data_IF_456686119484
#
_entry.id   IF_456686119484
#
_cell.length_a   1.000
_cell.length_b   1.000
_cell.length_c   1.000
_cell.angle_alpha   90.00
_cell.angle_beta   90.00
_cell.angle_gamma   90.00
#
_symmetry.space_group_name_H-M   'P 1'
#
loop_
_entity.id
_entity.type
_entity.pdbx_description
1 polymer ?
#
# COMPACT_ATOMS: atom_id res chain seq x y z
N UNK A 1 61.27 -20.56 36.03
CA UNK A 1 61.68 -19.65 35.30
C UNK A 1 60.07 -19.41 34.13
N UNK A 2 59.61 -18.42 34.13
CA UNK A 2 59.81 -16.72 33.72
C UNK A 2 58.95 -17.13 32.25
N UNK A 3 57.78 -15.91 32.15
CA UNK A 3 57.70 -14.77 32.79
C UNK A 3 56.23 -14.26 32.20
N UNK A 4 56.25 -12.70 32.68
CA UNK A 4 55.07 -12.39 32.17
C UNK A 4 54.71 -11.53 31.14
N UNK A 5 53.42 -11.15 31.21
CA UNK A 5 53.04 -10.16 30.49
C UNK A 5 51.47 -10.42 29.49
N UNK A 6 50.15 -9.51 30.15
CA UNK A 6 49.60 -8.37 31.30
C UNK A 6 49.78 -7.43 29.98
N UNK A 7 48.05 -6.80 30.41
CA UNK A 7 47.31 -5.62 29.23
C UNK A 7 46.58 -6.41 28.25
N UNK A 8 45.13 -5.98 28.10
CA UNK A 8 44.52 -4.59 28.62
C UNK A 8 43.97 -3.97 27.28
N UNK A 9 43.02 -4.44 26.33
CA UNK A 9 42.14 -3.42 25.73
C UNK A 9 40.89 -3.56 25.83
N UNK A 10 40.45 -2.32 26.33
CA UNK A 10 38.85 -1.79 26.31
C UNK A 10 38.60 -1.09 25.01
N UNK A 11 38.16 -1.47 23.94
CA UNK A 11 37.33 -1.05 22.57
C UNK A 11 36.50 -0.10 23.05
N UNK A 12 36.06 0.85 23.57
CA UNK A 12 34.93 1.94 23.27
C UNK A 12 34.27 1.68 21.72
N UNK A 13 33.42 1.70 21.53
CA UNK A 13 32.70 1.92 20.11
C UNK A 13 32.17 3.43 20.35
N UNK A 14 32.65 4.67 20.84
CA UNK A 14 32.04 6.03 20.31
C UNK A 14 31.81 6.56 18.42
N UNK A 15 30.66 5.92 17.82
CA UNK A 15 30.37 6.34 16.77
C UNK A 15 29.39 7.25 16.54
N UNK A 16 30.14 8.49 16.40
CA UNK A 16 28.95 10.16 15.56
C UNK A 16 27.99 9.21 15.44
N UNK A 17 26.81 10.30 15.37
CA UNK A 17 25.93 9.85 14.71
C UNK A 17 25.42 11.41 13.56
N UNK A 18 25.84 11.22 12.53
CA UNK A 18 26.14 12.20 11.58
C UNK A 18 24.44 12.08 10.96
N UNK A 19 23.67 12.62 10.85
CA UNK A 19 22.42 12.25 10.52
C UNK A 19 22.17 12.58 8.61
N UNK A 20 22.62 12.39 7.94
CA UNK A 20 22.23 11.94 6.72
C UNK A 20 20.38 12.00 6.28
N UNK A 21 20.33 12.67 6.03
CA UNK A 21 18.49 12.60 5.52
C UNK A 21 18.62 12.15 4.25
N UNK A 22 18.93 10.71 4.02
CA UNK A 22 18.81 9.71 3.38
C UNK A 22 17.17 9.39 2.42
N UNK A 23 16.88 10.34 1.39
CA UNK A 23 15.66 10.21 0.70
C UNK A 23 15.52 8.40 0.64
N UNK A 24 14.51 7.94 0.75
CA UNK A 24 14.00 6.83 0.64
C UNK A 24 13.81 6.23 -0.80
N UNK A 25 15.22 5.97 -1.39
CA UNK A 25 15.23 5.04 -2.93
C UNK A 25 14.75 3.84 -2.44
N UNK A 26 13.21 3.54 -3.21
CA UNK A 26 12.90 2.36 -3.19
C UNK A 26 13.74 1.42 -4.09
N UNK A 27 15.30 1.13 -3.35
CA UNK A 27 15.82 -0.44 -3.80
C UNK A 27 15.07 -1.65 -4.12
N UNK A 28 15.00 -2.17 -5.58
CA UNK A 28 14.22 -3.14 -5.68
C UNK A 28 15.41 -3.93 -6.02
N UNK A 29 15.43 -5.26 -5.90
CA UNK A 29 16.28 -6.64 -5.63
C UNK A 29 16.46 -6.55 -7.30
N UNK A 30 17.47 -6.86 -7.73
CA UNK A 30 17.64 -6.56 -9.02
C UNK A 30 17.71 -8.40 -9.27
N UNK A 31 16.58 -8.96 -9.72
CA UNK A 31 16.54 -10.56 -10.36
C UNK A 31 15.76 -10.60 -11.51
N UNK A 32 14.96 -9.61 -12.11
CA UNK A 32 14.61 -9.42 -13.12
C UNK A 32 14.42 -7.94 -13.80
N UNK A 33 14.55 -8.05 -15.02
CA UNK A 33 14.48 -6.72 -15.88
C UNK A 33 13.40 -5.30 -16.03
N UNK A 34 12.48 -5.78 -14.86
CA UNK A 34 11.24 -4.45 -14.80
C UNK A 34 12.34 -3.19 -15.21
N UNK A 35 11.71 -3.00 -16.35
CA UNK A 35 11.88 -1.47 -16.36
C UNK A 35 11.04 -0.68 -15.27
N UNK A 36 10.85 -0.76 -14.28
CA UNK A 36 9.95 0.87 -13.27
C UNK A 36 10.41 1.95 -14.00
N UNK A 37 9.01 2.71 -14.23
CA UNK A 37 9.08 3.78 -14.64
C UNK A 37 9.48 4.85 -13.82
N UNK A 38 10.50 5.73 -13.68
CA UNK A 38 10.96 6.65 -12.76
C UNK A 38 10.42 7.43 -12.19
N UNK A 39 8.62 7.59 -12.97
CA UNK A 39 7.39 8.23 -12.16
C UNK A 39 6.34 7.64 -12.30
N UNK A 40 6.11 6.90 -11.11
CA UNK A 40 4.67 5.88 -11.71
C UNK A 40 3.81 5.77 -11.58
N UNK A 41 2.24 6.57 -12.10
CA UNK A 41 1.21 6.56 -11.74
C UNK A 41 0.82 4.89 -10.74
N UNK A 42 0.25 5.23 -9.60
CA UNK A 42 -0.11 4.00 -9.11
C UNK A 42 -1.42 3.91 -8.35
N UNK A 43 -2.18 2.61 -8.36
CA UNK A 43 -3.33 2.37 -7.58
C UNK A 43 -3.15 1.77 -6.22
N UNK A 44 -3.24 2.28 -4.88
CA UNK A 44 -2.89 1.48 -4.00
C UNK A 44 -4.47 1.59 -2.80
N UNK A 45 -4.44 0.25 -2.29
CA UNK A 45 -4.86 -0.31 -1.81
C UNK A 45 -4.76 -0.95 -0.57
N UNK A 46 -5.46 -0.64 0.51
CA UNK A 46 -4.57 -1.07 1.87
C UNK A 46 -5.95 -1.59 2.49
N UNK A 47 -6.24 -2.74 3.70
CA UNK A 47 -6.74 -3.18 3.95
C UNK A 47 -7.31 -2.42 5.32
N UNK A 48 -8.81 -1.73 5.84
CA UNK A 48 -8.81 -1.45 7.05
C UNK A 48 -9.84 -2.45 7.98
N UNK A 49 -9.78 -1.65 9.13
CA UNK A 49 -9.98 -2.54 10.59
C UNK A 49 -11.70 -2.60 10.05
N UNK A 50 -12.48 -2.96 9.62
CA UNK A 50 -13.76 -3.02 9.49
C UNK A 50 -14.40 -2.10 10.39
N UNK A 51 -14.04 -1.14 10.83
CA UNK A 51 -15.03 0.21 11.39
C UNK A 51 -16.00 0.84 10.32
N UNK A 52 -17.23 1.18 10.95
CA UNK A 52 -18.33 1.71 10.22
C UNK A 52 -17.75 3.53 10.06
N UNK A 53 -17.58 3.52 9.08
CA UNK A 53 -17.28 5.21 8.85
C UNK A 53 -18.62 6.18 9.26
N UNK A 54 -17.77 7.21 10.42
CA UNK A 54 -19.05 7.84 11.47
C UNK A 54 -19.82 8.50 10.52
N UNK A 55 -19.98 9.36 9.01
CA UNK A 55 -20.29 9.31 8.13
C UNK A 55 -21.36 9.42 7.36
N UNK A 56 -20.87 8.50 7.11
CA UNK A 56 -21.67 7.51 5.55
C UNK A 56 -22.35 6.09 5.89
N UNK A 57 -21.79 5.45 7.20
CA UNK A 57 -22.22 4.29 7.81
C UNK A 57 -21.54 3.19 7.24
N UNK A 58 -20.97 3.35 5.88
CA UNK A 58 -20.08 2.30 5.37
C UNK A 58 -19.00 2.24 6.04
N UNK A 59 -18.73 0.46 6.09
CA UNK A 59 -17.36 -0.22 6.45
C UNK A 59 -16.07 -0.04 6.02
N UNK A 60 -15.00 0.88 6.56
CA UNK A 60 -13.97 1.20 5.90
C UNK A 60 -13.16 0.18 6.34
N UNK A 61 -13.31 -0.83 5.18
CA UNK A 61 -12.54 -1.74 4.97
C UNK A 61 -11.42 -1.92 3.84
N UNK A 62 -11.95 -1.02 3.36
CA UNK A 62 -10.50 -1.25 2.00
C UNK A 62 -10.37 0.15 1.59
N UNK A 63 -9.33 1.21 1.65
CA UNK A 63 -8.70 2.33 0.98
C UNK A 63 -8.14 2.25 -0.32
N UNK A 64 -8.73 3.06 -0.86
CA UNK A 64 -8.49 2.76 -2.31
C UNK A 64 -7.46 4.00 -2.68
N UNK A 65 -6.68 4.62 -3.14
CA UNK A 65 -5.95 5.11 -3.40
C UNK A 65 -5.44 5.88 -5.20
N UNK A 66 -5.25 6.68 -5.66
CA UNK A 66 -4.89 6.68 -7.17
C UNK A 66 -3.88 7.33 -7.06
N UNK A 67 -2.82 7.31 -7.41
CA UNK A 67 -0.93 8.42 -7.39
C UNK A 67 -0.96 8.69 -8.43
N UNK A 68 -0.46 10.30 -8.70
CA UNK A 68 0.05 10.54 -10.06
C UNK A 68 1.61 10.85 -9.99
N UNK A 69 2.49 10.88 -11.10
CA UNK A 69 2.91 10.67 -11.43
C UNK A 69 4.18 11.42 -10.67
N UNK A 70 3.90 12.62 -10.15
CA UNK A 70 4.71 13.08 -8.94
C UNK A 70 4.07 12.86 -7.06
N UNK A 71 3.37 11.48 -7.49
CA UNK A 71 2.97 11.26 -5.88
C UNK A 71 1.80 12.31 -5.39
N UNK A 72 1.12 12.98 -6.34
CA UNK A 72 0.27 13.98 -6.46
C UNK A 72 -1.30 12.71 -5.84
N UNK A 73 -2.04 12.98 -5.07
CA UNK A 73 -3.65 12.80 -5.07
C UNK A 73 -4.47 12.84 -6.05
N UNK A 74 -4.83 11.35 -7.05
CA UNK A 74 -5.55 12.06 -8.07
C UNK A 74 -7.01 11.36 -7.72
N UNK A 75 -7.67 10.23 -6.90
CA UNK A 75 -8.62 9.71 -6.52
C UNK A 75 -8.37 9.42 -5.27
N UNK A 76 -9.49 9.03 -4.69
CA UNK A 76 -9.36 8.28 -3.13
C UNK A 76 -11.14 7.82 -2.85
N UNK A 77 -11.16 6.95 -2.39
CA UNK A 77 -12.81 6.30 -2.14
C UNK A 77 -12.30 4.93 -1.04
N UNK A 78 -13.30 4.45 -0.34
CA UNK A 78 -13.39 3.06 0.06
C UNK A 78 -14.27 1.92 -0.12
N UNK A 79 -13.77 1.06 -0.84
CA UNK A 79 -14.30 0.26 -1.03
C UNK A 79 -14.60 -1.23 -0.12
N UNK A 80 -15.39 -1.00 0.63
CA UNK A 80 -16.07 -1.76 1.50
C UNK A 80 -16.53 -3.00 1.72
N UNK A 81 -16.95 -3.56 -0.13
CA UNK A 81 -17.68 -4.52 -0.18
C UNK A 81 -16.61 -5.67 -0.53
N UNK A 82 -14.65 -5.30 -1.11
CA UNK A 82 -13.80 -6.24 -1.43
C UNK A 82 -13.60 -7.04 -0.45
N UNK A 83 -13.65 -6.67 0.55
CA UNK A 83 -13.47 -6.99 1.88
C UNK A 83 -14.35 -7.86 2.79
N UNK A 84 -15.46 -7.93 2.44
CA UNK A 84 -16.96 -8.38 2.91
C UNK A 84 -16.37 -10.13 2.86
N UNK A 85 -16.98 -10.79 3.98
CA UNK A 85 -16.87 -12.20 4.92
C UNK A 85 -15.94 -13.45 3.84
N UNK A 86 -14.77 -13.25 4.16
CA UNK A 86 -13.68 -14.04 3.99
C UNK A 86 -14.58 -15.66 4.01
N UNK A 87 -15.41 -15.70 3.88
CA UNK A 87 -16.26 -17.29 4.28
C UNK A 87 -16.90 -17.87 2.83
N UNK A 88 -16.85 -17.08 1.68
CA UNK A 88 -17.64 -17.45 0.48
C UNK A 88 -16.91 -16.90 -0.81
N UNK A 89 -15.26 -16.37 -0.91
CA UNK A 89 -14.73 -16.51 -1.69
C UNK A 89 -14.12 -17.81 -2.62
N UNK A 90 -14.92 -18.46 -3.18
CA UNK A 90 -14.95 -19.77 -3.85
C UNK A 90 -13.21 -19.91 -4.99
N UNK A 91 -12.93 -20.46 -4.53
CA UNK A 91 -11.39 -20.71 -5.41
C UNK A 91 -11.62 -20.55 -7.07
N UNK A 92 -11.90 -19.56 -7.90
CA UNK A 92 -11.42 -19.04 -9.07
C UNK A 92 -11.29 -17.72 -9.02
N UNK A 93 -10.87 -17.12 -10.50
CA UNK A 93 -10.72 -15.57 -11.23
C UNK A 93 -12.22 -15.37 -11.08
N UNK A 94 -12.87 -16.39 -10.98
CA UNK A 94 -14.48 -15.94 -11.17
C UNK A 94 -15.17 -15.50 -10.01
N UNK A 95 -14.69 -15.62 -8.96
CA UNK A 95 -15.37 -15.29 -7.09
C UNK A 95 -15.53 -13.96 -7.31
N UNK A 96 -14.80 -13.00 -8.04
CA UNK A 96 -14.59 -12.01 -7.34
C UNK A 96 -15.84 -10.65 -8.54
N UNK A 97 -15.96 -11.82 -9.51
CA UNK A 97 -17.08 -10.82 -10.39
C UNK A 97 -18.62 -11.95 -9.99
N UNK A 98 -18.78 -12.82 -9.72
CA UNK A 98 -20.13 -13.83 -9.27
C UNK A 98 -20.30 -12.99 -7.66
N UNK A 99 -19.75 -12.59 -7.18
CA UNK A 99 -19.90 -12.11 -5.85
C UNK A 99 -20.58 -10.15 -6.21
N UNK A 100 -22.03 -9.95 -6.63
CA UNK A 100 -22.90 -8.92 -7.12
C UNK A 100 -22.66 -8.26 -5.81
N UNK A 101 -22.23 -7.96 -4.54
CA UNK A 101 -21.16 -6.91 -4.00
C UNK A 101 -20.39 -6.72 -4.11
N UNK A 102 -18.94 -7.52 -4.65
CA UNK A 102 -18.15 -6.97 -4.80
C UNK A 102 -17.86 -6.60 -6.21
N UNK A 103 -18.56 -6.78 -7.08
CA UNK A 103 -18.58 -6.89 -8.52
C UNK A 103 -18.44 -4.72 -8.70
N UNK A 104 -19.73 -4.09 -8.12
CA UNK A 104 -19.48 -2.82 -7.72
C UNK A 104 -18.25 -1.95 -7.43
N UNK A 105 -17.53 -2.68 -6.57
CA UNK A 105 -15.99 -2.15 -6.02
C UNK A 105 -15.19 -2.14 -7.09
N UNK A 106 -15.01 -3.61 -7.68
CA UNK A 106 -13.83 -3.94 -8.82
C UNK A 106 -14.48 -3.22 -9.85
N UNK A 107 -15.39 -3.19 -10.44
CA UNK A 107 -15.73 -2.06 -11.41
C UNK A 107 -15.39 -0.32 -11.40
N UNK A 108 -15.70 0.28 -10.07
CA UNK A 108 -15.14 1.10 -9.92
C UNK A 108 -13.04 1.41 -10.01
N UNK A 109 -13.04 0.53 -9.53
CA UNK A 109 -11.41 0.29 -9.23
C UNK A 109 -10.96 0.08 -10.47
N UNK A 110 -11.21 -0.86 -11.45
CA UNK A 110 -11.11 -0.75 -12.87
C UNK A 110 -11.32 0.08 -13.90
N UNK A 111 -12.34 0.71 -13.64
CA UNK A 111 -12.97 1.83 -14.40
C UNK A 111 -11.74 3.30 -14.09
N UNK A 112 -11.50 3.92 -12.64
CA UNK A 112 -10.38 4.52 -12.17
C UNK A 112 -9.08 4.36 -12.78
N UNK A 113 -8.73 2.69 -12.30
CA UNK A 113 -7.07 2.52 -13.20
C UNK A 113 -6.98 2.98 -14.61
N UNK A 114 -8.01 2.60 -15.23
CA UNK A 114 -8.47 2.74 -16.74
C UNK A 114 -8.03 4.26 -16.97
N UNK A 115 -9.30 5.17 -16.33
CA UNK A 115 -8.97 7.14 -16.70
C UNK A 115 -7.96 7.06 -15.91
N UNK A 116 -7.17 6.62 -14.86
CA UNK A 116 -6.11 7.24 -14.26
C UNK A 116 -4.69 6.99 -15.12
N UNK A 117 -5.01 5.81 -15.76
CA UNK A 117 -3.68 4.49 -16.83
C UNK A 117 -2.54 4.28 -15.69
N UNK A 118 -2.75 4.11 -15.01
CA UNK A 118 -1.96 3.21 -13.57
C UNK A 118 -0.76 2.37 -14.08
N UNK A 119 0.26 2.17 -14.00
CA UNK A 119 1.49 1.08 -14.72
C UNK A 119 1.10 0.10 -13.39
N UNK A 120 0.97 0.31 -12.21
CA UNK A 120 1.01 -0.41 -10.63
C UNK A 120 -0.15 -0.63 -9.57
N UNK A 121 -0.32 -1.55 -9.42
CA UNK A 121 -1.55 -1.74 -8.40
C UNK A 121 -0.47 -2.13 -7.24
N UNK A 122 -0.66 -1.27 -5.95
CA UNK A 122 0.19 -1.84 -4.80
C UNK A 122 -0.61 -2.46 -3.57
N UNK A 123 -0.74 -3.22 -3.08
CA UNK A 123 -1.56 -3.79 -1.80
C UNK A 123 -0.77 -4.02 -0.83
N UNK A 124 -1.13 -2.99 0.25
CA UNK A 124 -0.82 -3.35 1.57
C UNK A 124 -0.39 -4.44 2.22
N UNK A 125 0.36 -5.39 2.78
CA UNK A 125 0.71 -6.15 3.14
C UNK A 125 0.56 -6.89 4.65
N UNK A 126 -0.15 -5.70 5.39
CA UNK A 126 0.29 -5.64 6.99
C UNK A 126 -0.91 -7.33 7.60
N UNK A 127 -1.40 -7.94 6.81
CA UNK A 127 -2.72 -8.84 7.72
C UNK A 127 -2.32 -10.41 6.41
N UNK A 128 -2.88 -11.03 7.30
CA UNK A 128 -3.16 -12.36 6.08
C UNK A 128 -4.44 -12.21 5.02
N UNK A 129 -5.59 -11.56 5.95
CA UNK A 129 -6.61 -10.94 4.95
C UNK A 129 -6.03 -10.59 3.62
N UNK A 130 -4.81 -9.72 3.81
CA UNK A 130 -4.32 -9.02 2.45
C UNK A 130 -3.86 -9.81 0.85
N UNK A 131 -3.74 -10.99 1.63
CA UNK A 131 -3.09 -12.19 0.64
C UNK A 131 -4.17 -12.30 -0.53
N UNK A 132 -5.99 -12.29 -0.14
CA UNK A 132 -6.95 -12.06 -1.07
C UNK A 132 -6.97 -11.22 -2.02
N UNK A 133 -7.18 -10.26 -0.79
CA UNK A 133 -7.40 -9.01 -1.60
C UNK A 133 -5.80 -9.18 -3.09
N UNK A 134 -4.60 -9.04 -2.81
CA UNK A 134 -3.99 -9.27 -3.59
C UNK A 134 -4.05 -10.00 -4.38
N UNK A 135 -4.61 -11.29 -4.77
CA UNK A 135 -4.90 -12.30 -5.75
C UNK A 135 -6.22 -11.59 -6.11
N UNK A 136 -7.12 -10.91 -5.86
CA UNK A 136 -7.91 -10.26 -6.16
C UNK A 136 -7.42 -9.19 -6.74
N UNK A 137 -6.79 -7.95 -6.67
CA UNK A 137 -6.13 -7.50 -7.95
C UNK A 137 -5.44 -8.23 -8.93
N UNK A 138 -4.87 -9.58 -8.85
CA UNK A 138 -4.40 -10.04 -9.71
C UNK A 138 -4.87 -10.40 -11.06
N UNK A 139 -6.16 -10.83 -10.08
CA UNK A 139 -7.45 -11.41 -11.24
C UNK A 139 -7.91 -10.28 -12.06
N UNK A 140 -8.10 -9.06 -11.59
CA UNK A 140 -8.48 -7.68 -12.00
C UNK A 140 -7.64 -7.57 -12.74
N UNK A 141 -6.16 -7.18 -13.08
CA UNK A 141 -4.80 -7.23 -13.81
C UNK A 141 -5.53 -7.81 -15.11
N UNK A 142 -5.67 -9.30 -14.95
CA UNK A 142 -5.29 -10.59 -15.47
C UNK A 142 -6.77 -10.01 -16.69
N UNK A 143 -8.26 -9.44 -16.45
CA UNK A 143 -9.08 -9.52 -17.28
C UNK A 143 -8.86 -7.98 -18.12
N UNK A 144 -8.16 -6.94 -17.38
CA UNK A 144 -7.89 -5.88 -18.07
C UNK A 144 -6.65 -5.90 -19.47
N UNK A 145 -6.40 -7.07 -18.76
CA UNK A 145 -5.33 -7.44 -20.02
C UNK A 145 -6.01 -8.78 -21.21
N UNK A 146 -6.70 -8.68 -20.63
CA UNK A 146 -7.82 -10.00 -21.93
C UNK A 146 -9.10 -9.23 -22.12
N UNK A 147 -9.96 -8.10 -21.40
CA UNK A 147 -11.40 -7.43 -21.79
C UNK A 147 -10.75 -6.15 -22.51
N UNK A 148 -9.55 -5.43 -22.36
CA UNK A 148 -8.79 -4.50 -22.78
C UNK A 148 -7.64 -4.01 -23.01
N UNK A 149 -6.95 -5.13 -23.86
CA UNK A 149 -5.80 -4.61 -24.23
C UNK A 149 -5.24 -3.70 -25.27
N UNK A 150 -6.52 -2.84 -26.00
CA UNK A 150 -5.90 -1.89 -26.51
C UNK A 150 -5.40 -0.64 -25.55
N UNK A 151 -5.69 -0.51 -24.49
CA UNK A 151 -5.37 0.14 -22.87
C UNK A 151 -4.15 -0.16 -22.57
N UNK A 152 -4.00 -2.04 -22.71
CA UNK A 152 -2.77 -2.22 -21.95
C UNK A 152 -1.50 -1.46 -22.67
N UNK A 153 -1.65 -1.98 -24.39
CA UNK A 153 -0.83 -1.46 -25.62
C UNK A 153 -0.41 0.02 -25.37
N UNK A 154 -1.10 1.42 -24.65
CA UNK A 154 -1.01 2.29 -24.53
C UNK A 154 -0.02 2.79 -23.33
N UNK A 155 -0.05 1.66 -22.47
CA UNK A 155 0.99 1.94 -21.56
C UNK A 155 2.09 1.68 -21.56
N UNK A 156 2.78 2.69 -21.26
CA UNK A 156 4.33 3.00 -21.61
C UNK A 156 4.99 1.52 -21.39
N UNK A 157 4.68 0.79 -20.12
CA UNK A 157 5.39 -0.38 -19.21
C UNK A 157 4.44 -1.15 -19.74
N UNK A 158 3.17 -1.17 -20.91
CA UNK A 158 3.04 -2.52 -21.49
C UNK A 158 2.28 -3.82 -20.94
N UNK A 159 2.16 -3.45 -19.53
CA UNK A 159 1.31 -4.12 -18.55
C UNK A 159 0.89 -3.35 -17.53
N UNK A 160 0.16 -3.72 -16.39
CA UNK A 160 -0.10 -3.34 -15.24
C UNK A 160 0.79 -4.45 -14.00
N UNK A 161 1.49 -4.13 -13.06
CA UNK A 161 2.53 -4.83 -11.88
C UNK A 161 1.12 -4.93 -11.10
N UNK A 162 1.18 -5.58 -9.99
CA UNK A 162 0.61 -6.24 -9.33
C UNK A 162 1.53 -6.81 -7.91
N UNK A 163 1.93 -5.63 -7.05
CA UNK A 163 2.71 -5.64 -5.76
C UNK A 163 2.14 -5.57 -4.60
N UNK A 164 2.72 -6.60 -3.38
CA UNK A 164 2.65 -6.33 -2.14
C UNK A 164 3.44 -5.51 -1.59
N UNK A 165 3.13 -4.33 -0.90
CA UNK A 165 4.26 -3.75 -0.24
C UNK A 165 4.20 -3.67 1.35
N UNK A 166 5.31 -3.58 2.18
CA UNK A 166 5.37 -3.38 3.93
C UNK A 166 4.78 -2.10 3.75
N UNK A 167 4.33 -1.94 5.16
CA UNK A 167 3.14 -1.04 5.77
C UNK A 167 3.30 -0.55 6.64
N UNK A 168 4.59 -0.43 7.39
CA UNK A 168 5.57 0.12 8.24
C UNK A 168 5.71 1.46 8.64
N UNK A 169 5.94 2.03 7.42
CA UNK A 169 6.58 3.32 6.94
C UNK A 169 5.03 4.29 7.39
N UNK A 170 3.83 3.37 6.35
CA UNK A 170 2.39 4.17 7.02
C UNK A 170 2.42 4.02 8.00
N UNK A 171 2.03 3.05 8.77
CA UNK A 171 1.87 2.98 10.06
C UNK A 171 2.12 3.75 11.19
N UNK A 172 3.58 4.03 10.96
CA UNK A 172 4.27 5.34 11.72
C UNK A 172 4.28 6.47 11.46
N UNK A 173 4.00 6.76 10.36
CA UNK A 173 3.26 8.12 9.87
C UNK A 173 2.07 8.87 9.92
N UNK A 174 0.87 7.12 10.16
CA UNK A 174 -0.52 7.99 10.91
C UNK A 174 -0.11 7.75 12.19
N UNK A 175 -0.03 6.79 13.16
CA UNK A 175 0.80 7.02 14.38
C UNK A 175 1.11 8.58 14.74
N UNK A 176 1.80 9.20 14.04
CA UNK A 176 2.54 10.33 14.11
C UNK A 176 1.61 11.52 14.07
N UNK A 177 0.82 11.21 12.77
CA UNK A 177 -0.11 12.49 12.64
C UNK A 177 -1.39 12.38 13.14
N UNK A 178 -1.71 11.16 14.03
CA UNK A 178 -2.60 11.16 15.26
C UNK A 178 -1.93 11.67 16.69
N UNK A 179 -1.28 11.34 16.79
CA UNK A 179 -0.37 11.88 18.25
C UNK A 179 -0.26 13.51 17.75
N UNK A 180 0.34 14.01 16.98
CA UNK A 180 -0.06 15.89 16.61
C UNK A 180 -1.51 16.20 16.81
N UNK A 181 -2.00 15.55 16.21
CA UNK A 181 -3.99 16.00 15.82
C UNK A 181 -4.28 16.06 17.26
N UNK A 182 -3.94 15.14 18.10
CA UNK A 182 -4.48 15.02 19.49
C UNK A 182 -3.65 16.39 20.55
N UNK A 183 -2.66 16.23 20.40
CA UNK A 183 -1.42 17.88 20.70
C UNK A 183 -1.90 18.70 20.57
N UNK A 184 -2.69 19.42 19.63
CA UNK A 184 -2.90 20.55 19.00
C UNK A 184 -4.58 20.72 19.45
N UNK A 185 -5.29 19.30 19.69
CA UNK A 185 -6.81 19.46 20.43
C UNK A 185 -6.52 20.07 22.36
N UNK A 186 -5.41 19.71 22.79
CA UNK A 186 -5.42 19.49 24.12
C UNK A 186 -5.45 21.28 24.96
N UNK A 187 -5.74 22.26 24.34
CA UNK A 187 -5.64 23.18 24.65
C UNK A 187 -6.50 24.03 24.91
N UNK A 188 -7.43 23.89 25.70
CA UNK A 188 -8.27 24.18 26.44
C UNK A 188 -9.28 24.25 27.70
N UNK A 189 -8.44 24.24 28.42
CA UNK A 189 -9.34 24.05 30.17
C UNK A 189 -8.47 24.07 31.40
N UNK A 190 -7.59 25.33 31.89
CA UNK A 190 -7.27 25.50 33.28
C UNK A 190 -7.42 27.24 33.33
N UNK A 191 -8.37 27.54 33.65
CA UNK A 191 -9.42 28.76 33.98
C UNK A 191 -10.44 28.53 34.59
N UNK A 192 -10.42 28.42 36.03
CA UNK A 192 -9.68 29.39 37.17
C UNK A 192 -10.54 29.18 38.93
#
# INVERSE_FOLDING_TARGET
RGGERGGGERGGFGGGMTTNHANTTLTTSAATGDNFLTHPRLCILVWGDRSPDPVTGQARNTAVAFLGEQGQLLDFFFAGQLSGNLHNSGEGSESLFKDPHKAQDVERIRNAVMKHGCHAIVVGAAAPSCRQLLKDMRNLRDQLVDEHPGFIQQLPTRSIHVLAADESVARIWEAAASAAADAHGGGGGVDG
#
